data_IF_523743785777
#
_entry.id   IF_523743785777
#
_cell.length_a   1.000
_cell.length_b   1.000
_cell.length_c   1.000
_cell.angle_alpha   90.00
_cell.angle_beta   90.00
_cell.angle_gamma   90.00
#
_symmetry.space_group_name_H-M   'P 1'
#
loop_
_entity.id
_entity.type
_entity.pdbx_description
1 polymer ?
#
# COMPACT_ATOMS: atom_id res chain seq x y z
N UNK A 1 7.29 0.69 9.22
CA UNK A 1 7.32 1.24 10.97
C UNK A 1 6.08 -0.16 11.17
N UNK A 2 6.55 -0.66 12.02
CA UNK A 2 5.67 -1.89 13.07
C UNK A 2 5.53 -1.77 14.28
N UNK A 3 4.54 -2.04 14.87
CA UNK A 3 3.99 -1.90 16.68
C UNK A 3 3.43 -2.71 17.17
N UNK A 4 3.95 -3.68 17.83
CA UNK A 4 3.26 -4.52 18.60
C UNK A 4 2.63 -4.15 20.00
N UNK A 5 1.00 -3.65 19.76
CA UNK A 5 0.20 -2.85 20.75
C UNK A 5 0.11 -3.86 21.90
N UNK A 6 -0.48 -5.47 22.18
CA UNK A 6 -0.31 -6.28 22.63
C UNK A 6 0.15 -7.45 21.96
N UNK A 7 -0.07 -8.59 23.25
CA UNK A 7 0.51 -9.96 22.76
C UNK A 7 0.02 -10.62 21.67
N UNK A 8 -1.03 -9.99 21.63
CA UNK A 8 -2.53 -10.40 20.11
C UNK A 8 -2.34 -9.42 19.18
N UNK A 9 -2.10 -8.35 19.48
CA UNK A 9 -2.38 -6.78 18.50
C UNK A 9 -1.25 -6.82 18.00
N UNK A 10 -1.08 -6.35 16.32
CA UNK A 10 0.18 -5.72 15.61
C UNK A 10 -0.59 -4.96 14.90
N UNK A 11 -0.13 -3.28 14.79
CA UNK A 11 0.07 -2.18 13.89
C UNK A 11 1.34 -2.71 12.80
N UNK A 12 0.91 -1.99 11.87
CA UNK A 12 2.20 -1.72 10.44
C UNK A 12 1.69 -0.31 10.11
N UNK A 13 2.22 0.75 9.80
CA UNK A 13 2.19 1.71 9.10
C UNK A 13 3.99 1.79 7.96
N UNK A 14 3.28 1.88 6.68
CA UNK A 14 3.85 2.36 5.74
C UNK A 14 3.71 3.41 4.97
N UNK A 15 5.17 4.16 4.58
CA UNK A 15 5.02 5.13 4.41
C UNK A 15 6.15 5.44 2.95
N UNK A 16 5.90 5.43 1.84
CA UNK A 16 6.55 5.64 0.60
C UNK A 16 6.50 7.00 -0.07
N UNK A 17 7.85 7.81 -0.28
CA UNK A 17 7.48 9.37 -1.13
C UNK A 17 8.53 8.40 -2.55
N UNK A 18 7.65 8.92 -3.80
CA UNK A 18 8.48 8.59 -4.83
C UNK A 18 8.67 10.03 -5.43
N UNK A 19 9.69 10.70 -5.73
CA UNK A 19 9.97 12.00 -6.36
C UNK A 19 9.40 11.92 -7.88
N UNK A 20 9.26 12.72 -8.44
CA UNK A 20 9.09 12.87 -9.87
C UNK A 20 10.46 12.66 -10.49
N UNK A 21 10.23 12.25 -11.94
CA UNK A 21 10.98 11.20 -12.62
C UNK A 21 10.93 11.25 -14.43
N UNK A 22 11.62 10.99 -15.12
CA UNK A 22 11.11 11.46 -16.44
C UNK A 22 10.72 10.28 -16.93
N UNK A 23 9.82 9.93 -17.24
CA UNK A 23 9.82 8.70 -18.36
C UNK A 23 9.03 8.94 -20.02
N UNK A 24 9.70 7.91 -20.85
CA UNK A 24 9.45 7.92 -22.42
C UNK A 24 7.90 7.69 -22.45
N UNK A 25 6.96 7.98 -23.41
CA UNK A 25 5.61 7.80 -23.74
C UNK A 25 5.80 6.62 -24.12
N UNK A 26 5.23 5.69 -24.43
CA UNK A 26 4.97 4.43 -25.71
C UNK A 26 3.72 4.47 -26.15
N UNK A 27 3.27 5.18 -27.81
CA UNK A 27 5.08 4.53 -28.60
C UNK A 27 5.37 6.11 -29.26
N UNK A 28 4.86 7.46 -28.69
CA UNK A 28 5.47 8.70 -29.15
C UNK A 28 7.29 9.02 -28.32
N UNK A 29 7.86 9.02 -29.28
CA UNK A 29 9.17 9.16 -28.05
C UNK A 29 9.51 10.62 -27.69
N UNK A 30 8.55 11.30 -26.96
CA UNK A 30 8.75 12.31 -26.16
C UNK A 30 8.75 12.23 -24.59
N UNK A 31 9.50 12.98 -23.87
CA UNK A 31 10.22 12.35 -22.41
C UNK A 31 8.89 13.50 -21.92
N UNK A 32 8.55 13.09 -20.98
CA UNK A 32 7.82 14.15 -20.15
C UNK A 32 8.07 13.14 -18.67
N UNK A 33 7.22 14.36 -18.05
CA UNK A 33 7.74 13.93 -16.59
C UNK A 33 6.46 13.16 -15.50
N UNK A 34 6.47 12.17 -15.10
CA UNK A 34 5.78 11.60 -14.01
C UNK A 34 5.45 12.31 -13.17
N UNK A 35 4.34 12.92 -11.82
CA UNK A 35 4.49 13.38 -10.96
C UNK A 35 5.21 12.68 -9.94
N UNK A 36 5.91 12.62 -8.23
CA UNK A 36 6.15 12.84 -7.53
C UNK A 36 4.80 11.60 -6.38
N UNK A 37 4.55 11.24 -5.92
CA UNK A 37 3.25 10.86 -5.18
C UNK A 37 4.11 10.28 -3.39
N UNK A 38 2.91 10.47 -2.97
CA UNK A 38 3.41 9.80 -1.32
C UNK A 38 2.50 8.93 -0.98
N UNK A 39 2.71 7.48 -1.10
CA UNK A 39 1.53 6.46 -0.74
C UNK A 39 1.64 5.68 1.24
N UNK A 40 0.71 6.04 1.79
CA UNK A 40 0.71 5.78 3.04
C UNK A 40 -0.01 3.94 2.79
N UNK A 41 0.64 2.63 3.73
CA UNK A 41 -0.13 1.88 3.68
C UNK A 41 -0.72 1.15 5.52
N UNK A 42 -1.43 1.07 5.31
CA UNK A 42 -1.86 0.14 7.52
C UNK A 42 -2.15 -1.03 6.71
N UNK A 43 -1.77 -1.79 8.10
CA UNK A 43 -1.76 -3.26 8.44
C UNK A 43 -2.06 -3.04 9.84
N UNK A 44 -2.70 -4.18 10.37
CA UNK A 44 -3.58 -4.88 11.42
C UNK A 44 -3.22 -6.71 11.03
N UNK A 45 -2.85 -6.98 12.39
CA UNK A 45 -2.84 -8.57 12.49
C UNK A 45 -3.29 -8.83 13.87
N UNK A 46 -4.57 -9.38 14.13
CA UNK A 46 -5.08 -10.01 15.27
C UNK A 46 -4.94 -11.80 15.82
N UNK A 47 -4.33 -12.31 16.46
CA UNK A 47 -4.73 -12.93 17.40
C UNK A 47 -6.02 -13.12 17.93
N UNK A 48 -7.37 -13.63 17.13
CA UNK A 48 -8.53 -13.58 18.20
C UNK A 48 -8.92 -14.60 19.00
N UNK A 49 -7.85 -15.51 19.01
CA UNK A 49 -7.80 -16.57 19.94
C UNK A 49 -7.10 -17.57 19.11
N UNK A 50 -6.69 -18.24 20.23
CA UNK A 50 -5.37 -19.73 20.19
C UNK A 50 -5.25 -19.88 18.30
N UNK A 51 -6.00 -20.41 17.28
CA UNK A 51 -5.94 -20.69 16.40
C UNK A 51 -6.45 -19.98 15.21
N UNK A 52 -7.32 -18.49 15.59
CA UNK A 52 -7.61 -17.82 14.67
C UNK A 52 -7.23 -16.86 14.72
N UNK A 53 -6.50 -16.07 13.85
CA UNK A 53 -5.73 -14.90 13.26
C UNK A 53 -6.82 -13.87 12.09
N UNK A 54 -6.93 -12.73 12.26
CA UNK A 54 -7.64 -11.80 11.37
C UNK A 54 -6.28 -10.84 10.73
N UNK A 55 -6.18 -10.68 9.81
CA UNK A 55 -5.21 -9.49 9.32
C UNK A 55 -6.28 -8.71 8.04
N UNK A 56 -5.87 -7.75 8.51
CA UNK A 56 -6.54 -5.83 7.51
C UNK A 56 -5.28 -5.95 7.11
N UNK A 57 -5.29 -5.39 5.42
CA UNK A 57 -4.18 -4.08 4.84
C UNK A 57 -5.18 -3.05 3.93
N UNK A 58 -4.78 -1.99 4.27
CA UNK A 58 -5.30 -1.09 3.98
C UNK A 58 -4.12 -0.63 3.02
N UNK A 59 -3.92 -0.59 1.63
CA UNK A 59 -2.83 0.36 0.23
C UNK A 59 -3.20 1.09 0.27
N UNK A 60 -2.55 2.34 -0.56
CA UNK A 60 -2.73 3.72 -1.02
C UNK A 60 -4.10 4.42 0.16
N UNK A 61 -3.58 4.51 1.34
CA UNK A 61 -4.86 4.65 2.28
C UNK A 61 -5.14 6.12 2.35
N UNK A 62 -4.67 7.18 1.90
CA UNK A 62 -4.93 8.65 1.24
C UNK A 62 -5.91 8.36 -0.32
N UNK A 63 -6.03 7.71 -1.11
CA UNK A 63 -6.63 7.09 -2.32
C UNK A 63 -5.74 8.44 -3.24
N UNK A 64 -4.51 8.21 -3.04
CA UNK A 64 -4.05 9.15 -3.77
C UNK A 64 -4.28 8.89 -5.22
N UNK A 65 -4.39 9.93 -6.58
CA UNK A 65 -4.56 9.17 -7.48
C UNK A 65 -3.10 9.63 -8.48
N UNK A 66 -2.64 8.48 -9.02
CA UNK A 66 -1.04 9.13 -9.41
C UNK A 66 -0.84 7.87 -10.70
N UNK A 67 0.63 8.33 -11.17
CA UNK A 67 1.08 7.36 -12.50
C UNK A 67 2.13 6.56 -12.00
N UNK A 68 1.98 5.35 -12.66
CA UNK A 68 3.38 4.60 -12.07
C UNK A 68 4.43 4.85 -13.44
N UNK A 69 3.92 5.07 -14.73
CA UNK A 69 4.41 5.19 -15.65
C UNK A 69 3.64 6.79 -17.12
N UNK A 70 4.22 6.98 -17.67
CA UNK A 70 2.74 8.00 -18.51
C UNK A 70 1.65 7.37 -19.00
N UNK A 71 0.58 8.05 -18.45
CA UNK A 71 -0.63 7.51 -19.32
C UNK A 71 -0.74 5.87 -18.50
N UNK A 72 -0.09 5.49 -17.35
CA UNK A 72 -0.63 4.43 -16.55
C UNK A 72 -1.02 4.60 -15.09
N UNK A 73 -2.13 5.17 -14.57
CA UNK A 73 -2.86 5.17 -13.46
C UNK A 73 -2.23 3.73 -12.78
N UNK A 74 -1.69 4.22 -11.57
CA UNK A 74 -1.34 3.60 -10.29
C UNK A 74 -2.50 2.93 -9.46
N UNK A 75 -2.77 1.80 -8.94
CA UNK A 75 -3.52 1.50 -8.29
C UNK A 75 -3.95 2.25 -7.28
N UNK A 76 -5.63 2.50 -7.51
CA UNK A 76 -6.39 3.50 -5.67
C UNK A 76 -5.75 2.55 -4.63
N UNK A 77 -6.93 2.85 -3.32
CA UNK A 77 -6.87 2.41 -2.39
C UNK A 77 -7.85 1.13 -2.47
N UNK A 78 -6.88 0.08 -1.82
CA UNK A 78 -7.05 -1.28 -1.65
C UNK A 78 -7.13 -1.68 -0.06
N UNK A 79 -8.42 -2.26 -0.16
CA UNK A 79 -8.76 -3.14 1.31
C UNK A 79 -8.52 -4.55 1.26
N UNK A 80 -7.65 -5.11 2.00
CA UNK A 80 -7.90 -6.81 2.04
C UNK A 80 -8.34 -7.29 3.61
N UNK A 81 -8.72 -8.37 3.63
CA UNK A 81 -9.22 -9.07 4.80
C UNK A 81 -8.78 -10.38 4.61
N UNK A 82 -8.02 -10.81 5.43
CA UNK A 82 -7.49 -12.15 5.94
C UNK A 82 -7.96 -13.08 6.55
N UNK A 83 -8.44 -14.09 6.99
CA UNK A 83 -8.68 -14.83 7.62
C UNK A 83 -8.15 -16.44 7.93
N UNK A 84 -7.09 -16.40 8.93
CA UNK A 84 -6.46 -18.00 9.09
C UNK A 84 -6.93 -18.90 10.07
N UNK A 85 -7.33 -19.70 10.36
CA UNK A 85 -8.01 -21.05 11.46
C UNK A 85 -6.55 -22.30 11.38
N UNK A 86 -5.73 -21.80 12.19
CA UNK A 86 -5.31 -23.25 12.50
C UNK A 86 -4.11 -22.65 13.47
N UNK A 87 -3.20 -23.32 13.74
CA UNK A 87 -1.52 -23.39 14.69
C UNK A 87 -0.87 -22.93 13.61
#
# INVERSE_FOLDING_TARGET
MRVDLSESVRLGLEARHTGSYLDEQIPAPFRTSVAGRDLVGLSLAWQAADRWRISLRADNAFDESYETQVGFPGPERSVRIGIRYGH
#
